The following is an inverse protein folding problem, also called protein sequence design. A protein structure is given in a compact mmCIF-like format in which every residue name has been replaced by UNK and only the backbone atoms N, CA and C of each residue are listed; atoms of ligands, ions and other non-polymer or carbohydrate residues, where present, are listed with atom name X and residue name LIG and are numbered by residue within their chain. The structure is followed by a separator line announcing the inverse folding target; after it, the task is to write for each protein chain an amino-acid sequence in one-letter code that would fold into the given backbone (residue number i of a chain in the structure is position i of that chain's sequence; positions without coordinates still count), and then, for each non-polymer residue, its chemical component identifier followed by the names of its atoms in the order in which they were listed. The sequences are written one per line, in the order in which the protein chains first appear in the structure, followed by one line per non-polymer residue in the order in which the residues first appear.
data_IF_218519982919
#
_entry.id   IF_218519982919
#
_cell.length_a   1.000
_cell.length_b   1.000
_cell.length_c   1.000
_cell.angle_alpha   90.00
_cell.angle_beta   90.00
_cell.angle_gamma   90.00
#
_symmetry.space_group_name_H-M   'P 1'
#
loop_
_entity.id
_entity.type
_entity.pdbx_description
1 polymer ?
#
# COMPACT_ATOMS: atom_id res chain seq x y z
N UNK A 1 7.26 16.07 -11.63
CA UNK A 1 6.63 17.73 -11.55
C UNK A 1 8.32 18.57 -10.81
N UNK A 2 9.68 19.16 -11.39
CA UNK A 2 10.86 19.73 -10.44
C UNK A 2 10.57 21.19 -10.58
N UNK A 3 10.70 22.22 -9.59
CA UNK A 3 10.46 23.59 -9.31
C UNK A 3 9.41 24.32 -9.42
N UNK A 4 9.14 24.45 -7.96
CA UNK A 4 8.17 26.01 -7.20
C UNK A 4 8.94 25.78 -5.86
N UNK A 5 10.33 26.10 -5.45
CA UNK A 5 10.59 26.68 -4.35
C UNK A 5 11.28 28.26 -4.58
N UNK A 6 10.75 28.92 -5.31
CA UNK A 6 10.93 30.26 -6.25
C UNK A 6 11.45 31.10 -4.15
N UNK A 7 12.87 31.71 -4.47
CA UNK A 7 13.40 32.21 -4.02
C UNK A 7 12.63 33.80 -3.59
N UNK A 8 12.37 34.01 -2.03
CA UNK A 8 12.06 35.27 -1.36
C UNK A 8 13.33 36.04 -1.15
N UNK A 9 13.97 37.39 -1.48
CA UNK A 9 14.78 38.44 -1.59
C UNK A 9 13.91 39.37 -0.60
N UNK A 10 14.66 40.04 0.30
CA UNK A 10 14.42 40.73 1.18
C UNK A 10 14.16 42.09 0.50
N UNK A 11 13.16 43.47 1.23
CA UNK A 11 13.61 44.87 1.28
C UNK A 11 11.90 45.54 1.00
N UNK A 12 11.40 46.57 1.24
CA UNK A 12 11.61 47.42 1.97
C UNK A 12 10.11 47.76 2.79
N UNK A 13 10.60 49.19 3.80
CA UNK A 13 9.45 49.49 4.77
C UNK A 13 9.16 51.12 4.58
N UNK A 14 8.39 51.94 4.63
CA UNK A 14 8.04 52.27 5.94
C UNK A 14 6.14 52.21 5.97
N UNK A 15 5.45 51.71 6.78
CA UNK A 15 3.79 51.34 7.30
C UNK A 15 4.18 50.55 8.60
N UNK A 16 5.34 50.74 9.40
CA UNK A 16 5.66 49.31 9.42
C UNK A 16 5.60 48.99 11.66
N UNK A 17 5.25 49.72 12.21
CA UNK A 17 5.37 49.76 13.68
C UNK A 17 4.16 49.06 13.87
N UNK A 18 2.68 49.66 13.50
CA UNK A 18 1.58 48.83 13.87
C UNK A 18 1.16 47.92 13.36
N UNK A 19 1.54 47.36 11.97
CA UNK A 19 1.65 45.83 11.34
C UNK A 19 2.31 44.85 12.25
N UNK A 20 3.62 45.62 12.37
CA UNK A 20 4.63 44.64 13.69
C UNK A 20 4.14 44.41 14.61
N UNK A 21 3.58 44.90 15.37
CA UNK A 21 3.15 45.19 17.01
C UNK A 21 1.27 44.14 16.28
N UNK A 22 0.80 44.48 16.25
CA UNK A 22 -0.26 43.34 15.20
C UNK A 22 0.66 41.90 14.89
N UNK A 23 1.12 42.15 14.40
CA UNK A 23 1.83 40.78 14.04
C UNK A 23 2.59 39.65 14.89
N UNK A 24 3.09 40.47 16.02
CA UNK A 24 3.61 39.49 16.85
C UNK A 24 2.60 39.72 18.12
N UNK A 25 1.51 40.34 18.25
CA UNK A 25 0.34 39.57 18.94
C UNK A 25 -0.33 38.09 18.85
N UNK A 26 -0.62 38.54 17.31
CA UNK A 26 -0.81 37.25 16.58
C UNK A 26 -0.33 35.77 16.57
N UNK A 27 1.42 35.87 16.78
CA UNK A 27 1.96 34.73 16.85
C UNK A 27 1.95 34.41 18.29
N UNK A 28 1.91 35.44 19.20
CA UNK A 28 1.89 35.15 20.61
C UNK A 28 0.57 34.06 21.00
N UNK A 29 -0.87 35.14 20.99
CA UNK A 29 -1.87 34.16 20.65
C UNK A 29 -1.75 33.02 20.07
N UNK A 30 -0.90 32.63 18.80
CA UNK A 30 -0.97 31.90 18.21
C UNK A 30 -0.07 30.32 19.34
N UNK A 31 1.24 30.73 19.73
CA UNK A 31 2.04 29.99 20.46
C UNK A 31 1.37 29.68 21.53
N UNK A 32 0.58 30.87 22.42
CA UNK A 32 -0.41 29.91 23.39
C UNK A 32 -1.27 29.07 22.96
N UNK A 33 -2.23 29.04 21.73
CA UNK A 33 -3.32 28.12 21.40
C UNK A 33 -3.09 26.85 21.11
N UNK A 34 -1.96 26.53 20.88
CA UNK A 34 -1.03 25.46 20.14
C UNK A 34 0.02 24.92 21.35
N UNK A 35 0.47 25.79 22.74
CA UNK A 35 0.97 25.67 23.77
C UNK A 35 2.24 25.15 23.21
N UNK A 36 3.01 25.95 22.05
CA UNK A 36 4.30 26.05 21.96
C UNK A 36 5.69 26.45 22.57
N UNK A 37 6.11 25.33 22.84
CA UNK A 37 7.16 25.34 23.60
C UNK A 37 8.49 26.06 23.01
N UNK A 38 9.42 26.65 23.00
CA UNK A 38 10.70 27.27 22.65
C UNK A 38 11.72 27.39 23.16
N UNK A 39 12.93 27.13 23.16
CA UNK A 39 14.02 27.19 24.26
C UNK A 39 14.13 28.74 24.80
N UNK A 40 14.23 28.99 25.80
CA UNK A 40 14.64 30.02 26.73
C UNK A 40 15.78 30.74 26.38
N UNK A 41 16.45 30.52 25.86
CA UNK A 41 17.96 31.14 24.99
C UNK A 41 17.89 31.82 24.12
N UNK A 42 17.14 31.29 22.94
CA UNK A 42 16.51 31.71 21.86
C UNK A 42 16.34 32.91 22.04
N UNK A 43 17.52 34.01 20.54
CA UNK A 43 17.16 35.19 20.72
C UNK A 43 15.46 35.31 20.16
N UNK A 44 14.97 36.68 19.95
CA UNK A 44 13.55 37.45 19.32
C UNK A 44 13.46 36.84 18.24
N UNK A 45 14.36 37.20 17.32
CA UNK A 45 14.67 36.79 15.89
C UNK A 45 14.25 35.50 15.06
N UNK A 46 15.01 34.26 16.29
CA UNK A 46 14.51 33.27 15.80
C UNK A 46 13.34 32.71 16.07
N UNK A 47 13.07 32.99 17.50
CA UNK A 47 11.41 32.52 18.23
C UNK A 47 10.38 33.39 17.19
N UNK A 48 10.84 34.74 16.60
CA UNK A 48 9.84 35.26 15.63
C UNK A 48 9.63 34.26 14.65
N UNK A 49 10.55 34.17 13.62
CA UNK A 49 11.24 33.21 12.67
C UNK A 49 10.55 31.92 12.68
N UNK A 50 10.49 31.41 14.10
CA UNK A 50 10.37 29.62 13.99
C UNK A 50 8.73 29.64 14.01
N UNK A 51 8.14 30.99 14.61
CA UNK A 51 6.85 30.97 14.77
C UNK A 51 6.16 31.62 14.15
N UNK A 52 6.15 32.16 12.68
CA UNK A 52 6.09 32.19 11.53
C UNK A 52 5.89 31.51 10.91
N UNK A 53 6.97 30.36 10.46
CA UNK A 53 6.97 29.13 9.74
C UNK A 53 6.15 28.81 9.93
N UNK A 54 5.88 28.17 11.60
CA UNK A 54 5.31 27.11 11.77
C UNK A 54 3.58 27.51 11.52
N UNK A 55 2.95 28.53 12.03
CA UNK A 55 2.01 29.41 11.55
C UNK A 55 1.58 29.26 10.31
N UNK A 56 2.15 29.28 9.41
CA UNK A 56 2.22 28.99 7.50
C UNK A 56 1.99 27.56 7.67
N UNK A 57 2.74 26.78 8.24
CA UNK A 57 2.95 25.27 7.92
C UNK A 57 1.57 24.81 8.38
N UNK A 58 0.93 25.18 9.66
CA UNK A 58 0.30 24.90 10.45
C UNK A 58 -1.64 24.99 9.65
N UNK A 59 -1.26 26.54 9.32
CA UNK A 59 -2.55 26.69 8.06
C UNK A 59 -2.74 26.19 6.64
N UNK A 60 -1.11 25.70 6.43
CA UNK A 60 -1.56 24.69 5.27
C UNK A 60 -2.13 23.54 5.26
N UNK A 61 -1.28 22.50 6.17
CA UNK A 61 -2.09 21.37 6.68
C UNK A 61 -3.34 21.44 6.71
N UNK A 62 -4.01 22.21 7.65
CA UNK A 62 -5.58 22.75 8.16
C UNK A 62 -6.32 22.77 6.92
N UNK A 63 -5.79 23.97 6.04
CA UNK A 63 -7.13 24.80 4.81
C UNK A 63 -6.63 23.76 3.61
N UNK A 64 -5.32 23.54 3.32
CA UNK A 64 -4.99 22.97 2.01
C UNK A 64 -5.13 21.32 2.07
N UNK A 65 -4.79 20.32 2.93
CA UNK A 65 -4.55 19.85 3.40
C UNK A 65 -5.82 18.77 4.23
N UNK A 66 -6.50 19.40 4.95
CA UNK A 66 -7.82 19.17 5.83
C UNK A 66 -7.58 18.33 6.93
N UNK A 67 -6.16 18.83 7.47
CA UNK A 67 -6.00 17.90 8.47
C UNK A 67 -6.68 18.40 9.92
N UNK A 68 -6.91 17.82 10.57
CA UNK A 68 -8.22 18.24 11.89
C UNK A 68 -6.98 18.40 13.18
N UNK A 69 -8.05 18.92 13.90
CA UNK A 69 -6.99 20.17 15.14
C UNK A 69 -6.06 19.09 15.79
N UNK A 70 -6.71 17.50 16.17
CA UNK A 70 -5.49 16.72 16.79
C UNK A 70 -4.63 16.34 16.46
N UNK A 71 -4.70 16.12 14.63
CA UNK A 71 -3.24 15.90 13.95
C UNK A 71 -2.37 17.02 13.69
N UNK A 72 -3.03 18.32 13.80
CA UNK A 72 -1.61 19.44 14.17
C UNK A 72 -1.53 19.47 15.42
N UNK A 73 -1.80 19.36 16.40
CA UNK A 73 -1.31 19.18 17.60
C UNK A 73 -0.13 17.75 17.83
N UNK A 74 -0.11 16.54 17.24
CA UNK A 74 1.02 15.61 16.99
C UNK A 74 1.64 16.04 15.70
N UNK A 75 1.70 17.05 14.93
CA UNK A 75 2.44 17.40 14.31
C UNK A 75 3.62 18.26 14.64
N UNK A 76 3.12 19.24 15.87
CA UNK A 76 4.19 19.81 16.61
C UNK A 76 4.81 18.95 17.76
N UNK A 77 3.67 18.26 18.22
CA UNK A 77 4.65 17.38 18.83
C UNK A 77 5.90 16.53 18.41
N UNK A 78 6.10 16.10 17.56
CA UNK A 78 7.08 15.70 16.57
C UNK A 78 8.17 16.60 16.65
N UNK A 79 7.75 17.97 16.54
CA UNK A 79 8.93 18.91 15.91
C UNK A 79 9.65 19.63 16.97
N UNK A 80 8.67 19.51 18.14
CA UNK A 80 9.27 20.56 19.09
C UNK A 80 10.35 20.03 20.20
N UNK A 81 10.74 18.38 20.46
CA UNK A 81 11.61 18.18 21.12
C UNK A 81 13.15 18.42 19.67
N UNK A 82 13.07 18.59 18.75
CA UNK A 82 14.02 19.36 17.77
C UNK A 82 14.23 20.28 18.00
N UNK A 83 14.03 21.39 18.89
CA UNK A 83 13.88 22.74 19.55
C UNK A 83 15.61 22.75 20.05
N UNK A 84 15.92 21.70 20.69
CA UNK A 84 17.24 21.81 21.74
C UNK A 84 18.15 20.89 21.12
N UNK A 85 18.19 20.79 20.05
CA UNK A 85 19.46 19.70 19.33
C UNK A 85 20.32 20.52 18.44
N UNK A 86 21.39 20.31 17.78
CA UNK A 86 22.84 21.13 16.79
C UNK A 86 22.15 21.21 15.95
N UNK A 87 21.12 20.67 15.19
CA UNK A 87 20.14 20.78 13.71
C UNK A 87 20.10 22.09 13.79
N UNK A 88 20.49 23.04 12.34
CA UNK A 88 19.08 24.18 12.40
C UNK A 88 17.84 23.93 12.54
N UNK A 89 16.87 24.83 13.34
CA UNK A 89 15.46 24.38 13.33
C UNK A 89 14.85 24.49 12.17
N UNK A 90 15.09 25.18 11.26
CA UNK A 90 14.63 25.80 9.88
C UNK A 90 14.79 24.57 8.83
N UNK A 91 15.83 23.90 8.86
CA UNK A 91 15.84 22.33 8.55
C UNK A 91 15.38 21.44 8.74
N UNK A 92 14.73 20.94 10.11
CA UNK A 92 14.34 20.28 10.23
C UNK A 92 12.58 20.78 10.39
N UNK A 93 12.46 21.90 10.48
CA UNK A 93 10.53 22.51 10.01
C UNK A 93 10.53 21.87 8.42
N UNK A 94 10.87 21.97 7.82
CA UNK A 94 11.21 22.02 6.90
C UNK A 94 11.35 20.29 6.39
N UNK A 95 11.94 19.89 6.61
CA UNK A 95 12.06 18.19 6.72
C UNK A 95 10.39 17.53 7.04
N UNK A 96 10.17 17.65 8.37
CA UNK A 96 9.19 17.47 8.86
C UNK A 96 8.18 18.13 8.42
N UNK A 97 7.94 19.04 7.68
CA UNK A 97 6.56 19.42 6.58
C UNK A 97 6.78 18.74 5.19
N UNK A 98 8.26 18.41 4.78
CA UNK A 98 7.57 17.74 3.52
C UNK A 98 7.15 16.10 3.51
N UNK A 99 7.78 15.45 4.70
CA UNK A 99 6.91 14.64 5.30
C UNK A 99 5.82 13.96 5.40
N UNK A 100 5.26 15.35 5.90
CA UNK A 100 3.29 15.69 6.02
C UNK A 100 2.87 15.28 4.53
N UNK A 101 4.00 15.77 3.91
CA UNK A 101 3.43 15.63 2.12
C UNK A 101 3.12 14.09 1.41
N UNK A 102 4.47 13.09 2.14
CA UNK A 102 4.35 11.91 2.02
C UNK A 102 3.64 10.77 2.80
N UNK A 103 2.60 10.34 1.86
CA UNK A 103 1.52 9.53 2.40
C UNK A 103 2.09 8.46 2.73
N UNK A 104 1.95 7.94 4.33
CA UNK A 104 2.86 6.74 5.29
C UNK A 104 4.12 6.79 5.33
N UNK A 105 4.70 8.25 5.35
CA UNK A 105 6.00 8.84 6.24
C UNK A 105 5.36 8.78 7.55
N UNK A 106 7.00 9.06 8.58
CA UNK A 106 6.32 8.92 10.08
C UNK A 106 5.59 10.22 10.16
N UNK A 107 5.65 11.10 10.11
CA UNK A 107 4.88 12.64 10.60
C UNK A 107 3.39 12.32 10.07
N UNK A 108 3.54 11.95 9.27
CA UNK A 108 2.30 11.43 8.17
C UNK A 108 1.31 10.56 8.51
N UNK A 109 2.10 9.46 9.12
CA UNK A 109 1.31 8.54 10.06
C UNK A 109 0.92 8.96 11.16
N UNK A 110 1.42 8.99 12.16
CA UNK A 110 1.04 9.82 13.31
C UNK A 110 -0.04 10.50 13.18
N UNK A 111 0.25 11.72 12.33
CA UNK A 111 -0.94 12.43 12.24
C UNK A 111 -2.18 11.90 11.91
N UNK A 112 -2.12 10.98 10.64
CA UNK A 112 -3.44 9.65 10.53
C UNK A 112 -3.60 8.76 12.16
N UNK A 113 -2.67 8.32 12.26
CA UNK A 113 -3.39 7.94 13.95
C UNK A 113 -4.44 8.74 14.67
N UNK A 114 -3.77 9.60 14.98
CA UNK A 114 -4.07 10.39 15.78
C UNK A 114 -5.29 11.56 15.68
N UNK A 115 -5.56 11.66 14.31
CA UNK A 115 -6.37 12.33 14.14
C UNK A 115 -7.39 11.94 14.34
N UNK A 116 -8.72 12.97 14.42
CA UNK A 116 -10.04 12.46 15.50
C UNK A 116 -11.21 12.54 14.08
N UNK A 117 -11.07 12.45 12.76
CA UNK A 117 -11.23 12.48 12.02
C UNK A 117 -12.35 10.88 11.67
N UNK A 118 -13.54 10.79 11.78
CA UNK A 118 -14.33 9.49 11.55
C UNK A 118 -13.72 9.12 10.04
N UNK A 119 -13.93 7.24 10.06
CA UNK A 119 -12.86 6.73 9.19
C UNK A 119 -13.09 7.23 7.81
N UNK A 120 -14.56 7.72 7.35
CA UNK A 120 -14.92 7.80 6.38
C UNK A 120 -14.32 9.13 5.45
N UNK A 121 -14.06 10.08 6.65
CA UNK A 121 -13.16 11.17 5.96
C UNK A 121 -11.85 11.41 6.17
N UNK A 122 -10.89 10.30 6.86
CA UNK A 122 -9.38 10.08 6.81
C UNK A 122 -9.18 8.95 5.45
N UNK A 123 -10.01 8.29 5.01
CA UNK A 123 -9.92 7.38 3.80
C UNK A 123 -10.02 8.59 2.45
N UNK A 124 -11.12 9.37 2.63
CA UNK A 124 -11.51 10.45 1.86
C UNK A 124 -10.11 11.55 1.82
N UNK A 125 -9.56 12.20 3.31
CA UNK A 125 -8.61 12.71 2.85
C UNK A 125 -7.10 12.30 2.37
N UNK A 126 -6.70 10.80 2.56
CA UNK A 126 -5.51 10.09 1.76
C UNK A 126 -6.00 10.57 0.05
N UNK A 127 -6.97 9.58 -0.19
CA UNK A 127 -6.90 10.10 -1.92
C UNK A 127 -7.06 11.74 -2.42
N UNK A 128 -7.55 12.23 -1.68
CA UNK A 128 -8.20 13.42 -2.39
C UNK A 128 -6.03 14.39 -2.18
N UNK A 129 -5.62 13.78 -1.13
CA UNK A 129 -4.22 14.10 -1.18
C UNK A 129 -3.37 13.53 -1.94
N UNK A 130 -3.40 12.76 -2.90
CA UNK A 130 -3.19 11.66 -3.87
C UNK A 130 -3.31 11.92 -5.33
N UNK A 131 -4.68 13.05 -4.98
CA UNK A 131 -5.08 13.58 -5.97
C UNK A 131 -5.72 12.06 -6.73
N UNK A 132 -6.56 11.16 -6.14
CA UNK A 132 -7.29 10.41 -6.63
C UNK A 132 -8.46 10.56 -7.30
N UNK A 133 -8.65 10.12 -8.97
CA UNK A 133 -9.19 10.22 -9.71
C UNK A 133 -9.72 8.97 -10.66
N UNK A 134 -11.07 8.95 -10.46
CA UNK A 134 -11.31 7.57 -11.67
C UNK A 134 -11.47 7.99 -12.89
N UNK A 135 -10.88 7.83 -14.13
CA UNK A 135 -10.63 8.31 -15.63
C UNK A 135 -12.57 7.76 -16.45
N UNK A 136 -12.27 7.82 -17.14
CA UNK A 136 -13.17 7.56 -18.41
C UNK A 136 -12.95 5.98 -18.72
N UNK A 137 -11.92 5.26 -18.46
CA UNK A 137 -11.84 3.96 -18.73
C UNK A 137 -12.07 2.95 -17.34
N UNK A 138 -12.68 3.84 -16.44
CA UNK A 138 -12.63 3.50 -15.06
C UNK A 138 -11.09 2.75 -13.81
N UNK A 139 -10.45 3.35 -14.49
CA UNK A 139 -9.17 3.35 -13.84
C UNK A 139 -8.94 4.58 -12.78
N UNK A 140 -8.02 4.21 -11.86
CA UNK A 140 -8.03 5.33 -10.79
C UNK A 140 -6.45 6.08 -11.10
N UNK A 141 -6.62 6.86 -11.46
CA UNK A 141 -5.36 7.99 -11.83
C UNK A 141 -4.66 8.65 -10.40
N UNK A 142 -3.64 9.02 -9.65
CA UNK A 142 -3.14 9.49 -8.36
C UNK A 142 -2.28 10.86 -9.24
N UNK A 143 -3.49 12.19 -9.24
CA UNK A 143 -2.94 13.26 -9.72
C UNK A 143 -2.29 14.18 -8.43
N UNK A 144 -2.22 14.18 -7.13
CA UNK A 144 -2.78 14.74 -6.13
C UNK A 144 -0.91 15.56 -6.23
N UNK A 145 -0.31 16.48 -5.20
CA UNK A 145 0.45 17.02 -4.90
C UNK A 145 1.45 15.85 -4.08
N UNK A 146 0.54 14.73 -3.30
CA UNK A 146 1.59 14.36 -1.98
C UNK A 146 1.33 12.55 -3.05
N UNK A 147 2.82 12.11 -2.53
CA UNK A 147 3.29 10.76 -2.73
C UNK A 147 3.06 10.32 -1.65
N UNK A 148 3.59 8.47 -1.84
CA UNK A 148 3.80 7.56 -1.20
C UNK A 148 4.95 8.30 -0.85
N UNK A 149 5.20 7.88 0.78
CA UNK A 149 6.77 7.95 1.08
C UNK A 149 7.79 7.05 0.73
N UNK A 150 8.57 6.73 0.25
CA UNK A 150 9.66 5.83 -0.85
C UNK A 150 9.60 4.74 0.55
N UNK A 151 10.08 4.97 2.15
CA UNK A 151 10.40 4.11 3.03
C UNK A 151 8.92 3.24 3.04
N UNK A 152 8.32 3.48 2.36
CA UNK A 152 6.55 3.22 3.32
C UNK A 152 6.45 1.79 3.04
N UNK A 153 7.00 0.94 4.22
CA UNK A 153 7.11 -0.69 3.84
C UNK A 153 5.79 -1.21 4.07
N UNK A 154 5.58 -2.22 3.25
CA UNK A 154 4.69 -3.44 3.04
C UNK A 154 3.89 -3.82 3.98
N UNK A 155 4.10 -3.71 5.73
CA UNK A 155 3.87 -4.28 6.81
C UNK A 155 3.42 -2.65 7.79
N UNK A 156 3.49 -1.60 7.40
CA UNK A 156 3.80 -0.61 7.91
C UNK A 156 2.88 -0.05 8.77
N UNK A 157 2.28 0.57 9.95
CA UNK A 157 1.18 1.09 10.82
C UNK A 157 0.43 1.65 9.77
N UNK A 158 0.77 2.55 9.12
CA UNK A 158 -0.04 3.45 8.29
C UNK A 158 -0.91 2.24 7.45
N UNK A 159 -0.80 1.34 6.85
CA UNK A 159 -1.53 0.60 5.92
C UNK A 159 -2.44 0.08 6.95
N UNK A 160 -2.09 -0.54 8.31
CA UNK A 160 -2.96 -1.45 9.31
C UNK A 160 -4.09 -0.20 9.74
N UNK A 161 -3.25 0.94 10.26
CA UNK A 161 -4.47 2.11 10.46
C UNK A 161 -5.47 2.64 9.14
N UNK A 162 -4.75 2.45 7.69
CA UNK A 162 -5.61 2.60 6.79
C UNK A 162 -7.26 1.40 6.50
N UNK A 163 -6.55 0.29 6.95
CA UNK A 163 -6.98 -0.40 6.71
C UNK A 163 -8.34 -1.02 8.22
N UNK A 164 -7.81 -0.56 8.89
CA UNK A 164 -8.51 -0.63 10.44
C UNK A 164 -10.37 0.62 9.76
N UNK A 165 -9.74 1.51 9.43
CA UNK A 165 -10.57 2.73 8.69
C UNK A 165 -11.42 2.17 7.87
N UNK A 166 -10.84 1.47 6.83
CA UNK A 166 -11.91 0.61 5.82
C UNK A 166 -12.47 -0.29 6.28
N UNK A 167 -12.32 -1.14 8.17
CA UNK A 167 -13.23 -1.90 8.05
C UNK A 167 -14.33 -0.97 8.90
N UNK A 168 -13.91 -0.04 9.59
CA UNK A 168 -15.14 0.89 10.36
C UNK A 168 -16.06 1.21 9.07
N UNK A 169 -15.41 1.95 8.06
CA UNK A 169 -16.40 2.47 7.11
C UNK A 169 -17.10 1.45 5.98
N UNK A 170 -17.00 0.25 6.20
CA UNK A 170 -17.45 -0.75 5.43
C UNK A 170 -17.94 -2.36 6.43
N UNK A 171 -18.53 -2.01 7.22
CA UNK A 171 -18.71 -3.41 7.98
C UNK A 171 -19.32 -4.49 7.75
N UNK A 172 -20.07 -4.39 6.67
CA UNK A 172 -21.36 -4.99 5.87
C UNK A 172 -21.27 -5.46 4.65
N UNK A 173 -21.91 -6.51 4.48
CA UNK A 173 -22.05 -7.48 3.37
C UNK A 173 -21.91 -6.60 1.87
N UNK A 174 -22.52 -5.55 1.59
CA UNK A 174 -21.98 -4.52 0.68
C UNK A 174 -20.47 -3.86 0.46
N UNK A 175 -19.90 -4.05 1.32
CA UNK A 175 -18.54 -3.49 1.55
C UNK A 175 -18.02 -2.63 0.72
N UNK A 176 -17.25 -2.63 -0.26
CA UNK A 176 -16.60 -1.43 -1.02
C UNK A 176 -17.93 -1.37 -1.85
N UNK A 177 -19.11 -2.08 -2.50
CA UNK A 177 -19.35 -1.44 -3.30
C UNK A 177 -20.73 -0.94 -3.02
N UNK A 178 -20.77 -0.08 -1.49
CA UNK A 178 -21.82 0.68 -1.41
C UNK A 178 -21.98 2.31 -1.61
N UNK A 179 -20.46 2.71 -2.39
CA UNK A 179 -20.57 4.00 -2.82
C UNK A 179 -18.90 4.30 -3.33
N UNK A 180 -19.31 5.59 -3.75
CA UNK A 180 -18.11 6.02 -4.74
C UNK A 180 -16.49 5.94 -4.23
N UNK A 181 -16.89 6.07 -2.98
CA UNK A 181 -15.54 6.08 -1.93
C UNK A 181 -15.12 4.75 -1.90
N UNK A 182 -16.30 3.57 -1.74
CA UNK A 182 -15.57 2.02 -1.96
C UNK A 182 -15.29 1.76 -3.18
N UNK A 183 -15.76 2.13 -4.44
CA UNK A 183 -15.14 2.50 -5.64
C UNK A 183 -13.71 3.03 -5.39
N UNK A 184 -13.10 4.02 -5.29
CA UNK A 184 -12.00 4.25 -5.15
C UNK A 184 -10.88 3.89 -4.44
N UNK A 185 -12.06 3.30 -3.40
CA UNK A 185 -10.98 2.38 -2.37
C UNK A 185 -10.27 0.63 -2.99
N UNK A 186 -11.42 0.57 -3.74
CA UNK A 186 -10.81 -0.59 -4.36
C UNK A 186 -9.83 -0.51 -5.53
N UNK A 187 -10.47 0.33 -6.16
CA UNK A 187 -9.16 0.59 -7.16
C UNK A 187 -7.61 1.15 -6.72
N UNK A 188 -7.45 1.73 -5.85
CA UNK A 188 -6.52 2.16 -4.80
C UNK A 188 -5.95 1.07 -4.27
N UNK A 189 -6.17 0.29 -4.58
CA UNK A 189 -5.36 -1.36 -3.62
C UNK A 189 -4.57 -1.72 -4.60
N UNK A 190 -4.24 -1.21 -6.05
CA UNK A 190 -3.65 -1.44 -7.43
C UNK A 190 -2.14 -0.47 -6.99
N UNK A 191 -2.60 0.49 -6.50
CA UNK A 191 -1.47 1.53 -6.09
C UNK A 191 -0.50 1.30 -4.82
N UNK A 192 -1.47 1.02 -3.86
CA UNK A 192 -1.07 0.36 -2.91
C UNK A 192 -0.05 -0.70 -3.07
N UNK A 193 -0.17 -1.79 -4.32
CA UNK A 193 0.73 -3.51 -4.53
C UNK A 193 2.31 -2.25 -5.66
N UNK A 194 1.86 -1.10 -5.93
CA UNK A 194 3.21 -0.29 -6.80
C UNK A 194 4.25 -0.44 -5.64
N UNK A 195 3.39 0.54 -4.91
CA UNK A 195 4.55 1.35 -3.57
C UNK A 195 5.04 0.10 -2.90
N UNK A 196 4.18 -1.12 -2.62
CA UNK A 196 5.07 -2.58 -1.73
C UNK A 196 6.03 -3.29 -3.19
N UNK A 197 5.72 -3.44 -4.45
CA UNK A 197 6.70 -3.55 -5.12
C UNK A 197 8.17 -2.96 -5.63
N UNK A 198 7.91 -1.77 -5.73
CA UNK A 198 8.88 -0.58 -5.77
C UNK A 198 9.86 -0.61 -4.37
N UNK A 199 9.23 -0.63 -3.11
CA UNK A 199 9.76 -0.98 -1.69
C UNK A 199 10.31 -1.75 -1.86
N UNK A 200 10.30 -3.03 -2.20
CA UNK A 200 11.08 -4.53 -2.33
C UNK A 200 12.11 -4.49 -3.54
N UNK A 201 11.87 -3.85 -4.70
CA UNK A 201 13.28 -3.90 -5.80
C UNK A 201 13.70 -2.48 -5.61
N UNK A 202 13.56 -1.56 -4.85
CA UNK A 202 14.79 -0.40 -4.45
C UNK A 202 15.37 -0.60 -3.20
N UNK A 203 15.03 -1.10 -2.46
CA UNK A 203 15.59 -1.24 -1.15
C UNK A 203 17.00 -3.20 -1.05
N UNK A 204 16.14 -3.65 -1.56
CA UNK A 204 17.12 -4.85 -1.76
C UNK A 204 17.90 -5.30 -2.89
N UNK A 205 18.52 -5.73 -2.43
CA UNK A 205 19.27 -6.53 -3.75
C UNK A 205 18.87 -8.12 -3.83
N UNK A 206 19.08 -8.56 -5.15
CA UNK A 206 19.04 -9.59 -5.52
C UNK A 206 18.78 -10.12 -6.74
N UNK A 207 19.48 -11.47 -7.25
CA UNK A 207 18.81 -11.90 -8.62
C UNK A 207 17.40 -11.31 -9.17
N UNK A 208 16.66 -11.85 -8.44
CA UNK A 208 14.86 -11.78 -8.59
C UNK A 208 14.52 -10.92 -7.74
N UNK A 209 12.92 -10.38 -8.00
CA UNK A 209 12.29 -10.27 -7.51
C UNK A 209 11.97 -10.62 -5.56
N UNK A 210 11.86 -12.06 -5.90
CA UNK A 210 11.30 -13.39 -4.51
C UNK A 210 12.72 -13.38 -3.74
N UNK A 211 13.72 -13.24 -4.01
CA UNK A 211 15.38 -13.16 -4.04
C UNK A 211 15.27 -11.73 -2.74
N UNK A 212 15.07 -11.00 -3.11
CA UNK A 212 14.72 -9.23 -2.72
C UNK A 212 13.84 -9.60 -1.74
N UNK A 213 12.46 -9.89 -2.20
CA UNK A 213 11.22 -10.34 -0.45
C UNK A 213 12.17 -10.74 0.36
N UNK A 214 12.57 -12.27 0.05
CA UNK A 214 12.55 -13.39 1.20
C UNK A 214 14.17 -12.29 1.83
N UNK A 215 14.98 -11.56 1.19
CA UNK A 215 15.93 -10.84 2.43
C UNK A 215 15.12 -9.44 3.20
N UNK A 216 14.28 -9.07 2.56
CA UNK A 216 12.86 -8.05 3.20
C UNK A 216 12.45 -8.87 4.52
N UNK A 217 12.06 -9.95 4.28
CA UNK A 217 11.36 -10.56 5.34
C UNK A 217 12.44 -10.90 6.45
N UNK A 218 13.34 -11.71 6.05
CA UNK A 218 14.32 -12.06 6.97
C UNK A 218 14.98 -10.88 8.05
N UNK A 219 15.51 -9.70 7.57
CA UNK A 219 15.54 -8.49 7.70
C UNK A 219 14.49 -7.76 8.77
N UNK A 220 12.91 -7.61 8.09
CA UNK A 220 12.32 -7.56 8.86
C UNK A 220 11.56 -8.55 9.86
N UNK A 221 12.20 -9.46 10.10
CA UNK A 221 11.61 -10.90 10.58
C UNK A 221 10.48 -11.39 11.28
N UNK A 222 9.60 -10.55 9.73
CA UNK A 222 8.21 -11.05 9.33
C UNK A 222 8.09 -12.46 7.92
N UNK A 223 7.32 -13.12 9.05
CA UNK A 223 6.61 -14.92 8.58
C UNK A 223 5.97 -14.44 6.87
N UNK A 224 6.74 -15.24 6.14
CA UNK A 224 6.08 -15.24 4.71
C UNK A 224 4.59 -16.34 4.70
N UNK A 225 3.75 -16.02 4.41
CA UNK A 225 2.68 -16.86 3.98
C UNK A 225 2.43 -17.22 2.82
N UNK A 226 2.47 -18.99 2.45
CA UNK A 226 2.33 -19.40 0.98
C UNK A 226 1.51 -20.19 0.83
N UNK A 227 0.40 -20.25 2.09
CA UNK A 227 -0.87 -21.19 2.17
C UNK A 227 -1.81 -20.89 1.22
N UNK A 228 -2.28 -20.05 1.62
CA UNK A 228 -3.42 -19.22 0.59
C UNK A 228 -3.80 -19.37 -0.85
N UNK A 229 -4.49 -19.61 -1.43
CA UNK A 229 -4.77 -20.36 -3.10
C UNK A 229 -4.85 -18.84 -3.86
N UNK A 230 -3.32 -19.55 -4.92
CA UNK A 230 -3.33 -18.73 -5.75
C UNK A 230 -4.40 -18.80 -7.25
N UNK A 231 -5.18 -19.64 -7.34
CA UNK A 231 -5.56 -19.90 -8.63
C UNK A 231 -6.17 -18.46 -9.20
N UNK A 232 -6.54 -17.61 -8.20
CA UNK A 232 -7.06 -16.45 -9.10
C UNK A 232 -5.89 -15.61 -9.55
N UNK A 233 -4.36 -16.30 -9.37
CA UNK A 233 -3.30 -15.74 -10.06
C UNK A 233 -2.63 -16.09 -11.24
N UNK A 234 -3.56 -17.43 -11.71
CA UNK A 234 -3.29 -18.54 -12.67
C UNK A 234 -3.93 -18.45 -13.97
N UNK A 235 -4.64 -17.57 -13.82
CA UNK A 235 -5.69 -17.05 -15.29
C UNK A 235 -4.42 -17.58 -16.51
N UNK A 236 -5.05 -18.54 -17.22
CA UNK A 236 -5.03 -18.92 -18.58
C UNK A 236 -5.79 -18.56 -19.58
N UNK A 237 -5.25 -18.44 -21.19
CA UNK A 237 -6.17 -18.17 -22.34
C UNK A 237 -6.49 -19.73 -22.93
N UNK A 238 -5.19 -20.54 -22.56
CA UNK A 238 -5.54 -22.19 -23.32
C UNK A 238 -6.05 -23.05 -22.13
N UNK A 239 -6.23 -24.23 -22.40
CA UNK A 239 -6.30 -25.19 -21.28
C UNK A 239 -5.13 -25.32 -20.34
N UNK A 240 -5.99 -25.36 -18.73
CA UNK A 240 -4.86 -25.23 -17.87
C UNK A 240 -3.99 -26.11 -17.50
N UNK A 241 -3.21 -26.30 -17.27
CA UNK A 241 -1.94 -27.19 -17.43
C UNK A 241 -1.19 -27.53 -16.28
N UNK A 242 -0.42 -26.48 -15.51
CA UNK A 242 0.01 -26.47 -14.18
C UNK A 242 0.30 -24.83 -13.80
N UNK A 243 -0.08 -24.55 -12.78
CA UNK A 243 0.24 -23.73 -11.75
C UNK A 243 1.28 -22.84 -12.60
N UNK A 244 1.35 -21.70 -13.28
CA UNK A 244 3.04 -20.92 -13.29
C UNK A 244 3.34 -19.75 -12.32
N UNK A 245 2.40 -19.33 -11.39
CA UNK A 245 2.58 -18.48 -10.57
C UNK A 245 2.70 -18.74 -8.81
N UNK A 246 3.23 -18.62 -7.77
CA UNK A 246 2.69 -18.59 -6.76
C UNK A 246 2.46 -17.23 -5.90
N UNK A 247 1.37 -17.39 -5.09
CA UNK A 247 1.52 -16.18 -4.41
C UNK A 247 2.02 -16.06 -2.66
N UNK A 248 2.76 -15.00 -2.51
CA UNK A 248 3.22 -14.93 -1.47
C UNK A 248 2.22 -13.69 -0.56
N UNK A 249 1.80 -13.73 0.87
CA UNK A 249 1.50 -12.74 1.54
C UNK A 249 2.37 -12.21 2.77
N UNK A 250 2.22 -11.05 3.38
CA UNK A 250 3.13 -11.00 4.34
C UNK A 250 1.65 -9.65 5.09
N UNK A 251 2.34 -9.63 6.31
CA UNK A 251 2.98 -10.80 7.40
C UNK A 251 2.10 -11.86 7.61
N UNK A 252 2.52 -13.28 7.13
CA UNK A 252 1.66 -14.41 7.60
C UNK A 252 0.47 -14.59 8.65
N UNK A 253 1.12 -14.11 10.01
CA UNK A 253 0.01 -13.54 11.30
C UNK A 253 0.22 -12.05 11.86
N UNK A 254 -0.45 -11.71 12.42
CA UNK A 254 -0.65 -9.94 12.83
C UNK A 254 1.00 -10.18 14.20
N UNK A 255 1.77 -9.02 13.08
CA UNK A 255 2.85 -8.60 14.17
C UNK A 255 2.83 -7.14 14.29
N UNK A 256 1.62 -6.38 14.11
CA UNK A 256 1.45 -5.34 14.61
C UNK A 256 1.18 -4.91 16.19
N UNK A 257 2.62 -4.25 16.84
CA UNK A 257 2.34 -3.90 18.15
C UNK A 257 0.83 -3.79 19.04
N UNK A 258 -0.12 -3.01 18.07
CA UNK A 258 -1.24 -2.60 18.67
C UNK A 258 -2.03 -3.95 18.44
N UNK A 259 -2.90 -4.25 19.18
CA UNK A 259 -4.59 -5.16 19.50
C UNK A 259 -5.07 -4.42 18.20
N UNK A 260 -5.71 -3.23 18.21
CA UNK A 260 -6.52 -2.40 17.15
C UNK A 260 -5.74 -2.13 15.20
N UNK A 261 -4.85 -2.59 15.43
CA UNK A 261 -4.08 -2.77 13.52
C UNK A 261 -3.76 -4.74 13.94
N UNK A 262 -4.06 -4.71 12.78
CA UNK A 262 -3.84 -6.09 12.11
C UNK A 262 -2.90 -6.10 10.59
N UNK A 263 -1.85 -6.34 11.03
CA UNK A 263 -0.93 -6.02 9.43
C UNK A 263 -1.55 -8.18 8.51
N UNK A 264 -1.33 -8.53 9.18
CA UNK A 264 -1.77 -9.82 8.51
C UNK A 264 -2.27 -9.96 7.08
N UNK A 265 -1.57 -10.48 6.20
CA UNK A 265 -1.74 -10.54 4.99
C UNK A 265 -2.22 -9.84 4.05
N UNK A 266 -1.70 -8.59 4.49
CA UNK A 266 -2.23 -7.28 3.57
C UNK A 266 -1.61 -7.08 2.00
N UNK A 267 -0.46 -7.42 2.12
CA UNK A 267 0.53 -6.99 1.09
C UNK A 267 0.58 -8.83 0.38
N UNK A 268 0.51 -8.47 -0.92
CA UNK A 268 0.38 -9.61 -1.70
C UNK A 268 1.75 -9.52 -2.92
N UNK A 269 2.16 -10.50 -3.39
CA UNK A 269 3.31 -10.62 -4.55
C UNK A 269 2.96 -11.89 -5.04
N UNK A 270 2.69 -11.85 -6.60
CA UNK A 270 2.93 -12.84 -7.37
C UNK A 270 3.78 -13.39 -7.90
N UNK A 271 4.35 -14.46 -7.56
CA UNK A 271 5.35 -15.08 -8.42
C UNK A 271 5.43 -16.32 -9.66
N UNK A 272 6.34 -15.84 -10.31
CA UNK A 272 6.47 -16.52 -11.40
C UNK A 272 6.91 -18.15 -10.98
N UNK A 273 7.05 -18.98 -11.00
CA UNK A 273 7.56 -19.93 -10.70
C UNK A 273 8.73 -20.21 -10.79
N UNK A 274 9.45 -19.96 -12.99
CA UNK A 274 10.21 -19.93 -13.53
C UNK A 274 11.22 -19.32 -13.14
N UNK A 275 10.93 -18.18 -13.17
CA UNK A 275 11.96 -17.18 -13.32
C UNK A 275 11.99 -16.55 -12.18
N UNK A 276 11.34 -16.26 -10.92
CA UNK A 276 10.87 -16.00 -9.53
C UNK A 276 11.44 -14.02 -9.69
N UNK A 277 10.62 -13.82 -10.39
CA UNK A 277 10.23 -12.37 -10.85
C UNK A 277 8.79 -12.35 -10.14
N UNK A 278 8.76 -10.93 -9.78
CA UNK A 278 7.26 -10.38 -9.98
C UNK A 278 6.36 -10.80 -10.75
N UNK A 279 5.49 -10.82 -10.85
CA UNK A 279 4.06 -10.64 -12.02
C UNK A 279 3.31 -9.67 -11.40
N UNK A 280 3.29 -8.52 -12.57
CA UNK A 280 2.56 -7.55 -11.51
C UNK A 280 1.96 -6.46 -13.06
N UNK A 281 0.70 -6.41 -12.92
CA UNK A 281 0.07 -5.18 -13.86
C UNK A 281 1.27 -3.68 -13.82
N UNK A 282 1.44 -3.69 -12.74
CA UNK A 282 2.51 -2.15 -13.16
C UNK A 282 3.73 -2.70 -14.26
N UNK A 283 3.97 -3.51 -14.46
CA UNK A 283 4.85 -4.26 -15.26
C UNK A 283 4.49 -3.75 -16.68
N UNK A 284 3.25 -4.01 -16.52
CA UNK A 284 3.00 -3.84 -18.30
C UNK A 284 2.16 -2.45 -18.51
N UNK A 285 1.85 -1.86 -17.61
CA UNK A 285 1.07 -0.15 -18.01
C UNK A 285 1.86 0.69 -18.05
N UNK A 286 2.05 1.20 -19.65
CA UNK A 286 2.60 2.09 -19.63
C UNK A 286 2.12 3.64 -18.98
N UNK A 287 3.14 4.49 -19.37
CA UNK A 287 2.67 5.88 -18.78
C UNK A 287 2.98 7.05 -19.73
N UNK A 288 1.77 7.61 -19.89
CA UNK A 288 1.82 9.15 -20.90
C UNK A 288 2.61 10.26 -20.09
N UNK A 289 2.67 10.80 -21.19
CA UNK A 289 3.71 12.17 -20.59
C UNK A 289 3.43 13.14 -19.59
N UNK A 290 2.23 12.84 -19.53
CA UNK A 290 2.22 13.79 -18.39
C UNK A 290 1.25 12.99 -16.86
N UNK A 291 2.41 12.18 -16.76
CA UNK A 291 2.24 10.80 -15.95
C UNK A 291 1.11 10.04 -15.22
N UNK A 292 0.07 10.39 -16.06
CA UNK A 292 -1.20 9.30 -16.44
C UNK A 292 -0.53 8.17 -16.29
N UNK A 293 -1.89 7.29 -16.17
CA UNK A 293 -1.23 5.55 -16.91
C UNK A 293 -2.29 5.51 -18.48
N UNK A 294 -1.90 5.16 -19.41
CA UNK A 294 -2.30 4.75 -20.32
C UNK A 294 -3.55 3.95 -20.39
N UNK A 295 -4.87 4.26 -20.02
CA UNK A 295 -6.05 3.41 -19.29
C UNK A 295 -6.65 2.95 -20.38
N UNK A 296 -6.77 2.76 -21.77
CA UNK A 296 -7.30 2.18 -23.17
C UNK A 296 -6.68 0.69 -22.93
N UNK A 297 -7.51 -0.16 -22.93
CA UNK A 297 -7.52 -1.33 -23.12
C UNK A 297 -6.95 -1.92 -24.20
N UNK A 298 -7.55 -1.22 -25.67
CA UNK A 298 -6.86 -1.20 -26.81
C UNK A 298 -5.76 -1.50 -27.04
N UNK A 299 -4.43 -0.57 -26.22
CA UNK A 299 -3.54 -0.34 -26.33
C UNK A 299 -2.36 -1.70 -26.03
N UNK A 300 -2.97 -2.54 -25.44
CA UNK A 300 -2.13 -3.80 -24.57
C UNK A 300 -2.01 -4.87 -25.00
N UNK A 301 -0.92 -5.67 -25.93
CA UNK A 301 -0.84 -6.52 -25.83
C UNK A 301 -1.07 -7.94 -25.08
N UNK A 302 -1.51 -9.32 -25.75
CA UNK A 302 -1.72 -10.37 -25.31
C UNK A 302 -0.82 -10.72 -24.00
N UNK A 303 0.54 -10.46 -23.73
CA UNK A 303 1.49 -10.44 -22.76
C UNK A 303 1.63 -9.77 -21.95
N UNK A 304 1.10 -8.17 -21.89
CA UNK A 304 1.07 -7.06 -21.01
C UNK A 304 -0.74 -7.60 -20.41
N UNK A 305 -1.70 -8.13 -21.01
CA UNK A 305 -3.28 -8.60 -20.47
C UNK A 305 -2.60 -9.87 -19.70
N UNK A 306 -1.43 -10.72 -19.95
CA UNK A 306 -1.59 -11.42 -19.37
C UNK A 306 -0.95 -11.44 -17.63
N UNK A 307 -0.43 -10.28 -17.36
CA UNK A 307 0.72 -9.65 -16.60
C UNK A 307 -0.61 -8.99 -15.55
N UNK A 308 -1.66 -8.18 -16.14
CA UNK A 308 -2.72 -7.78 -15.91
C UNK A 308 -3.94 -8.67 -15.36
N UNK A 309 -4.20 -9.74 -15.72
CA UNK A 309 -4.76 -10.88 -15.17
C UNK A 309 -4.54 -11.46 -14.17
N UNK A 310 -2.81 -11.30 -14.12
CA UNK A 310 -2.24 -12.43 -13.03
C UNK A 310 -1.72 -11.43 -11.54
N UNK A 311 -2.06 -10.51 -11.94
CA UNK A 311 -1.59 -9.22 -10.63
C UNK A 311 -1.93 -9.35 -9.29
N UNK A 312 -0.96 -9.07 -8.24
CA UNK A 312 -1.36 -9.01 -6.92
C UNK A 312 -2.22 -8.34 -6.83
N UNK A 313 -2.33 -8.27 -5.39
CA UNK A 313 -4.28 -7.16 -5.12
C UNK A 313 -3.69 -6.73 -3.20
N UNK A 314 -4.02 -5.68 -3.01
CA UNK A 314 -3.55 -5.72 -1.70
C UNK A 314 -4.96 -5.85 -1.10
N UNK A 315 -5.02 -6.56 0.39
CA UNK A 315 -5.96 -6.95 0.84
C UNK A 315 -6.60 -5.87 1.87
N UNK A 316 -7.58 -5.44 2.33
CA UNK A 316 -8.38 -4.54 3.51
C UNK A 316 -9.15 -5.59 4.14
N UNK A 317 -9.64 -6.64 3.37
CA UNK A 317 -10.27 -7.39 4.54
C UNK A 317 -9.17 -8.88 4.75
N UNK A 318 -9.50 -9.79 6.18
CA UNK A 318 -8.72 -11.08 6.17
C UNK A 318 -8.81 -11.94 5.37
N UNK A 319 -7.56 -12.31 4.58
CA UNK A 319 -7.38 -13.81 3.55
C UNK A 319 -8.19 -14.83 4.63
N UNK A 320 -8.80 -16.27 4.18
CA UNK A 320 -8.72 -16.91 4.71
C UNK A 320 -7.01 -18.15 4.23
N UNK A 321 -6.44 -18.05 5.30
CA UNK A 321 -5.13 -19.21 4.93
C UNK A 321 -5.36 -19.94 6.09
N UNK A 322 -3.85 -20.26 6.70
CA UNK A 322 -3.70 -21.87 7.49
C UNK A 322 -4.19 -21.03 9.03
N UNK A 323 -3.76 -19.61 9.05
CA UNK A 323 -3.72 -18.85 10.24
C UNK A 323 -5.04 -18.17 10.90
N UNK A 324 -5.32 -18.17 11.64
CA UNK A 324 -7.06 -17.40 12.07
C UNK A 324 -6.49 -16.10 13.23
N UNK A 325 -6.13 -15.25 12.17
CA UNK A 325 -5.77 -13.56 12.83
C UNK A 325 -7.03 -13.24 14.08
N UNK A 326 -7.66 -12.65 13.19
CA UNK A 326 -8.76 -12.46 13.64
C UNK A 326 -10.54 -12.72 13.37
N UNK A 327 -10.37 -13.87 13.97
CA UNK A 327 -11.97 -14.88 13.69
C UNK A 327 -12.87 -14.04 13.82
N UNK A 328 -13.31 -12.59 14.17
CA UNK A 328 -14.80 -11.91 14.08
C UNK A 328 -14.44 -11.38 12.81
N UNK A 329 -13.23 -11.57 12.24
CA UNK A 329 -13.01 -10.57 10.58
C UNK A 329 -12.81 -11.63 9.52
N UNK A 330 -13.16 -12.99 9.81
CA UNK A 330 -12.71 -13.64 8.70
C UNK A 330 -13.54 -13.60 7.69
N UNK A 331 -14.70 -13.11 7.64
CA UNK A 331 -15.63 -13.11 6.04
C UNK A 331 -15.36 -11.70 5.37
N UNK A 332 -14.54 -10.49 6.18
CA UNK A 332 -14.41 -9.13 5.88
C UNK A 332 -13.62 -9.25 3.91
N UNK A 333 -12.30 -10.31 4.16
CA UNK A 333 -12.20 -10.58 2.89
C UNK A 333 -12.98 -10.92 1.52
N UNK A 334 -14.05 -11.31 1.77
CA UNK A 334 -15.04 -11.95 0.81
C UNK A 334 -15.74 -10.60 0.60
N UNK A 335 -16.20 -10.29 1.69
CA UNK A 335 -17.06 -8.34 1.44
C UNK A 335 -16.07 -7.24 0.86
N UNK A 336 -14.80 -7.48 1.05
CA UNK A 336 -14.27 -6.06 0.59
C UNK A 336 -13.03 -6.58 -0.38
N UNK A 337 -12.50 -7.45 -0.27
CA UNK A 337 -11.81 -7.67 -1.54
C UNK A 337 -12.24 -8.89 -2.85
N UNK A 338 -12.90 -9.12 -2.57
CA UNK A 338 -13.48 -10.29 -3.74
C UNK A 338 -15.24 -10.01 -4.23
N UNK A 339 -15.70 -10.11 -3.48
CA UNK A 339 -17.05 -9.24 -3.97
C UNK A 339 -16.63 -7.37 -3.77
N UNK A 340 -16.32 -7.16 -4.93
CA UNK A 340 -16.01 -5.39 -5.12
C UNK A 340 -16.35 -5.06 -6.30
N UNK A 341 -16.27 -3.34 -6.40
CA UNK A 341 -16.60 -2.68 -7.52
C UNK A 341 -16.18 -3.39 -8.21
N UNK A 342 -16.70 -2.54 -9.82
CA UNK A 342 -15.80 -2.84 -11.19
C UNK A 342 -14.64 -2.25 -10.91
N UNK A 343 -13.82 -3.38 -11.74
CA UNK A 343 -12.31 -3.07 -11.91
C UNK A 343 -11.69 -2.13 -13.42
N UNK A 344 -10.88 -1.42 -13.60
CA UNK A 344 -10.80 -0.90 -14.26
C UNK A 344 -11.03 -1.29 -15.68
N UNK A 345 -11.39 -0.73 -17.00
CA UNK A 345 -12.15 -2.14 -18.37
C UNK A 345 -10.19 -2.34 -18.61
N UNK A 346 -9.41 -2.24 -18.60
CA UNK A 346 -8.40 -2.89 -19.39
C UNK A 346 -7.94 -4.53 -18.17
N UNK A 347 -8.15 -4.54 -17.17
CA UNK A 347 -8.20 -5.63 -16.23
C UNK A 347 -9.50 -6.81 -16.42
N UNK A 348 -10.44 -5.70 -16.88
CA UNK A 348 -11.89 -6.29 -17.50
C UNK A 348 -11.71 -7.42 -18.71
N UNK A 349 -11.00 -6.58 -19.21
CA UNK A 349 -10.47 -7.18 -20.68
C UNK A 349 -9.87 -8.42 -20.60
N UNK A 350 -8.80 -7.98 -19.78
CA UNK A 350 -7.41 -9.00 -19.29
C UNK A 350 -8.21 -10.38 -18.38
N UNK A 351 -9.24 -9.94 -17.42
CA UNK A 351 -9.85 -11.41 -16.57
C UNK A 351 -10.59 -12.55 -17.91
N UNK A 352 -10.89 -11.51 -18.81
CA UNK A 352 -12.31 -11.92 -19.69
C UNK A 352 -10.91 -13.19 -20.65
N UNK A 353 -9.86 -12.13 -21.12
CA UNK A 353 -9.17 -12.70 -22.35
C UNK A 353 -8.76 -14.27 -21.17
N UNK A 354 -8.31 -14.42 -19.85
CA UNK A 354 -7.59 -15.44 -19.01
C UNK A 354 -8.44 -15.58 -18.12
N UNK A 355 -8.46 -17.05 -18.17
CA UNK A 355 -9.67 -17.60 -17.09
C UNK A 355 -8.93 -17.98 -16.11
N UNK A 356 -9.55 -18.18 -14.80
CA UNK A 356 -8.90 -18.40 -13.61
C UNK A 356 -9.47 -19.68 -13.28
N UNK A 357 -8.67 -20.75 -13.24
CA UNK A 357 -9.04 -22.15 -12.86
C UNK A 357 -9.82 -22.72 -11.95
N UNK A 358 -10.36 -23.87 -12.25
CA UNK A 358 -11.47 -24.05 -10.62
C UNK A 358 -10.60 -24.92 -9.72
N UNK A 359 -10.08 -24.91 -8.44
CA UNK A 359 -9.79 -25.59 -7.49
C UNK A 359 -10.32 -27.10 -7.47
N UNK A 360 -9.25 -28.23 -7.37
CA UNK A 360 -9.46 -29.15 -7.55
C UNK A 360 -10.71 -29.92 -6.64
N UNK A 361 -10.51 -29.14 -4.99
CA UNK A 361 -11.89 -29.86 -4.61
C UNK A 361 -12.96 -29.42 -4.89
N UNK A 362 -13.44 -28.58 -5.80
CA UNK A 362 -14.24 -28.03 -6.24
C UNK A 362 -14.54 -28.90 -7.66
N UNK A 363 -13.63 -30.34 -8.06
CA UNK A 363 -13.59 -30.72 -9.10
C UNK A 363 -12.96 -29.98 -10.73
N UNK A 364 -11.81 -28.86 -10.60
CA UNK A 364 -11.40 -28.40 -10.93
C UNK A 364 -9.87 -28.65 -11.27
N UNK A 365 -9.10 -28.06 -12.36
CA UNK A 365 -7.94 -28.60 -12.68
C UNK A 365 -6.64 -27.60 -11.95
N UNK A 366 -6.81 -27.47 -10.67
CA UNK A 366 -5.85 -26.42 -9.67
C UNK A 366 -5.77 -26.90 -8.72
N UNK A 367 -4.81 -27.13 -8.18
CA UNK A 367 -3.81 -27.20 -6.92
C UNK A 367 -2.74 -26.47 -6.90
N UNK A 368 -2.70 -25.69 -5.66
CA UNK A 368 -1.36 -25.05 -5.36
C UNK A 368 -0.09 -26.16 -4.87
N UNK A 369 0.73 -26.00 -6.18
CA UNK A 369 2.19 -26.62 -5.45
C UNK A 369 2.95 -26.12 -4.67
N UNK A 370 2.88 -24.70 -4.24
CA UNK A 370 3.86 -24.18 -3.16
C UNK A 370 2.74 -23.95 -2.19
N UNK A 371 3.65 -24.32 -0.62
CA UNK A 371 3.00 -23.87 0.75
C UNK A 371 4.17 -23.89 1.51
N UNK A 372 5.18 -24.24 1.28
CA UNK A 372 6.54 -24.26 1.87
C UNK A 372 7.35 -23.64 0.68
N UNK A 373 8.85 -23.40 1.41
CA UNK A 373 9.77 -23.06 0.20
C UNK A 373 10.65 -23.95 -0.57
N UNK A 374 10.78 -25.43 0.45
CA UNK A 374 11.52 -26.45 -0.36
C UNK A 374 9.98 -27.33 -1.50
N UNK A 375 9.20 -26.71 -1.68
CA UNK A 375 8.43 -27.04 -2.90
C UNK A 375 8.50 -26.52 -3.87
N UNK A 376 9.26 -25.06 -4.05
CA UNK A 376 9.28 -23.92 -5.03
C UNK A 376 10.92 -25.34 -5.89
N UNK A 377 11.49 -25.78 -4.45
CA UNK A 377 12.92 -26.40 -5.51
C UNK A 377 12.43 -27.23 -5.86
N UNK A 378 11.87 -28.40 -5.30
CA UNK A 378 11.56 -29.72 -5.80
C UNK A 378 10.28 -29.34 -6.92
N UNK A 379 10.11 -28.76 -6.97
CA UNK A 379 8.89 -28.76 -8.30
C UNK A 379 10.35 -28.01 -9.79
N UNK A 380 11.08 -26.92 -9.22
CA UNK A 380 11.65 -26.51 -10.46
C UNK A 380 12.87 -27.65 -10.77
N UNK A 381 13.29 -28.93 -10.38
CA UNK A 381 14.01 -29.76 -10.14
C UNK A 381 13.46 -30.32 -11.44
N UNK A 382 11.90 -30.47 -12.26
CA UNK A 382 11.15 -31.30 -12.79
C UNK A 382 11.69 -30.47 -14.10
N UNK A 383 11.71 -31.41 -15.18
CA UNK A 383 12.05 -30.76 -16.66
C UNK A 383 11.15 -30.38 -16.84
N UNK A 384 10.50 -29.27 -17.47
CA UNK A 384 9.78 -28.31 -18.33
C UNK A 384 8.75 -29.38 -18.70
N UNK A 385 9.56 -30.27 -19.57
CA UNK A 385 8.71 -31.43 -20.74
C UNK A 385 7.58 -32.50 -19.44
N UNK A 386 7.92 -32.85 -18.65
CA UNK A 386 7.46 -33.93 -18.03
C UNK A 386 6.61 -32.90 -16.49
N UNK A 387 6.80 -31.44 -16.46
CA UNK A 387 5.77 -30.91 -15.48
C UNK A 387 4.27 -31.33 -15.42
N UNK A 388 3.60 -31.36 -16.89
CA UNK A 388 2.31 -31.98 -16.90
C UNK A 388 1.91 -32.98 -16.43
N UNK A 389 3.06 -33.99 -16.65
CA UNK A 389 2.80 -35.59 -16.07
C UNK A 389 2.67 -36.10 -15.00
N UNK A 390 3.86 -34.91 -14.25
CA UNK A 390 3.83 -35.08 -12.94
C UNK A 390 2.42 -34.30 -12.01
N UNK A 391 1.95 -33.41 -12.75
CA UNK A 391 1.48 -32.31 -12.09
C UNK A 391 -0.51 -32.85 -12.23
N UNK A 392 -0.73 -34.11 -13.36
CA UNK A 392 -1.46 -34.71 -13.25
C UNK A 392 -1.96 -35.74 -12.84
N UNK A 393 -0.30 -36.34 -11.92
CA UNK A 393 -0.01 -37.12 -10.97
C UNK A 393 -0.54 -36.49 -9.74
N UNK A 394 -0.19 -35.36 -9.53
CA UNK A 394 -0.30 -34.94 -8.02
C UNK A 394 -1.67 -34.49 -8.05
N UNK A 395 -2.50 -33.96 -9.25
CA UNK A 395 -3.88 -33.89 -8.48
C UNK A 395 -4.40 -34.85 -8.45
N UNK A 396 -4.20 -36.12 -9.11
CA UNK A 396 -5.08 -37.25 -8.74
C UNK A 396 -5.13 -38.03 -7.14
N UNK A 397 -3.71 -36.98 -6.53
CA UNK A 397 -3.67 -37.80 -5.14
C UNK A 397 -4.24 -36.61 -4.56
N UNK A 398 -4.96 -35.22 -4.96
CA UNK A 398 -5.28 -34.51 -3.97
C UNK A 398 -6.46 -34.56 -4.42
N UNK A 399 -7.18 -35.19 -5.58
CA UNK A 399 -8.50 -35.37 -6.21
C UNK A 399 -9.04 -36.50 -4.71
N UNK A 400 -8.25 -37.44 -4.74
CA UNK A 400 -8.32 -38.75 -3.68
C UNK A 400 -8.39 -38.62 -2.47
N UNK A 401 -7.64 -38.23 -1.78
CA UNK A 401 -7.33 -37.33 -0.37
C UNK A 401 -7.95 -36.55 0.28
N UNK A 402 -8.59 -35.92 -0.42
CA UNK A 402 -8.91 -34.28 -0.27
C UNK A 402 -8.18 -33.67 0.21
N UNK A 403 -6.58 -33.65 0.19
CA UNK A 403 -5.49 -32.64 0.72
C UNK A 403 -4.81 -32.28 -0.70
N UNK A 404 -4.73 -30.88 -0.23
CA UNK A 404 -3.86 -30.25 -1.08
C UNK A 404 -2.22 -29.52 -0.84
N UNK A 405 -1.52 -31.14 -0.35
CA UNK A 405 -0.01 -30.62 0.09
C UNK A 405 0.69 -29.96 -0.62
N UNK A 406 2.05 -29.17 -0.35
CA UNK A 406 2.62 -28.68 -1.18
C UNK A 406 3.40 -29.84 -1.82
N UNK A 407 3.79 -29.36 -2.87
CA UNK A 407 4.64 -30.61 -4.20
C UNK A 407 5.62 -31.34 -3.07
N UNK A 408 6.72 -30.68 -2.22
CA UNK A 408 7.46 -31.55 -1.65
C UNK A 408 6.74 -32.69 0.14
N UNK A 409 5.56 -32.13 0.22
CA UNK A 409 4.70 -33.11 1.20
C UNK A 409 4.18 -33.88 0.37
N UNK A 410 3.67 -33.70 -0.75
CA UNK A 410 3.24 -34.77 -2.09
C UNK A 410 4.51 -36.18 -2.53
N UNK A 411 5.65 -35.80 -2.20
CA UNK A 411 6.54 -36.46 -2.27
C UNK A 411 6.79 -37.10 -1.48
N UNK A 412 6.57 -37.04 0.06
CA UNK A 412 6.82 -37.40 1.16
C UNK A 412 5.85 -38.16 1.31
N UNK A 413 4.57 -38.69 1.05
CA UNK A 413 3.18 -38.81 1.48
C UNK A 413 2.95 -40.40 0.17
N UNK A 414 3.54 -40.21 -1.09
CA UNK A 414 3.49 -41.48 -1.92
C UNK A 414 3.94 -42.41 -2.05
#
# INVERSE_FOLDING_TARGET
MKNKLAKFHLIALPTILAGIVGHFSSLTKFQRAYQIELPADWGLWLRFSTLSVLKKQLRFLQKHDHWDQAALKIYLKQIQPSFGKQVSVFQRLTESFEQTQLVGSEVYTQMYVGSQLKAKKKLRLVLRQLGAVVDDHGFLQLLGTHEFARNLVPHAVFYTAFRADVWQAYPGKAGLNRDALGQRLHLFRSWIDLQNIRYIRQNYTGSTDFAKLQKYATAAKIPLDLTTSAAFHNRSAQAFRYPQNMKVQISATNTAASSNFNNARMAEFIIDLNTRNFVSEWDAYCFESDGRVDSDPQHYSKKQLYQIANTESFNYGIPKGQQHDLPAKDHTHYYLDVKHPFDPQVRQLATQAFRSPQVVTTGGPYADLIKRLPDLVSWQKIPVSQRNAVYQEYLRFCAKTGSVPGYGGFLEQR
#
